data_IF_832175245156
#
_entry.id   IF_832175245156
#
_cell.length_a   1.000
_cell.length_b   1.000
_cell.length_c   1.000
_cell.angle_alpha   90.00
_cell.angle_beta   90.00
_cell.angle_gamma   90.00
#
_symmetry.space_group_name_H-M   'P 1'
#
loop_
_entity.id
_entity.type
_entity.pdbx_description
1 polymer ?
#
# COMPACT_ATOMS: atom_id res chain seq x y z
N UNK A 1 -22.34 -10.61 6.20
CA UNK A 1 -22.36 -11.34 5.32
C UNK A 1 -20.45 -11.61 4.85
N UNK A 2 -20.67 -12.97 4.19
CA UNK A 2 -19.33 -13.36 4.08
C UNK A 2 -18.40 -13.00 2.52
N UNK A 3 -17.21 -12.67 2.64
CA UNK A 3 -16.75 -12.14 0.99
C UNK A 3 -15.69 -13.20 1.10
N UNK A 4 -15.32 -13.60 0.07
CA UNK A 4 -13.89 -14.02 -0.42
C UNK A 4 -13.55 -12.90 -1.22
N UNK A 5 -12.35 -12.52 -1.00
CA UNK A 5 -11.43 -11.42 -1.63
C UNK A 5 -10.23 -12.23 -2.56
N UNK A 6 -10.17 -11.57 -3.23
CA UNK A 6 -8.49 -12.05 -4.42
C UNK A 6 -7.75 -10.66 -4.76
N UNK A 7 -6.95 -10.71 -4.54
CA UNK A 7 -5.86 -10.14 -4.78
C UNK A 7 -4.92 -10.55 -5.77
N UNK A 8 -4.65 -10.20 -6.91
CA UNK A 8 -3.23 -10.27 -8.11
C UNK A 8 -2.79 -9.19 -8.76
N UNK A 9 -3.08 -7.65 -8.15
CA UNK A 9 -2.49 -6.42 -8.42
C UNK A 9 -0.91 -6.56 -9.37
N UNK A 10 0.26 -7.39 -8.50
CA UNK A 10 1.40 -7.16 -8.40
C UNK A 10 2.00 -8.41 -8.17
N UNK A 11 3.14 -8.55 -7.61
CA UNK A 11 3.72 -9.71 -7.03
C UNK A 11 3.35 -10.57 -6.62
N UNK A 12 2.15 -10.14 -5.03
CA UNK A 12 1.45 -11.66 -4.68
C UNK A 12 0.08 -11.72 -5.30
N UNK A 13 0.32 -13.12 -4.68
CA UNK A 13 -1.00 -13.98 -5.39
C UNK A 13 -2.01 -14.02 -3.64
N UNK A 14 -2.78 -13.49 -3.24
CA UNK A 14 -3.86 -13.54 -1.87
C UNK A 14 -5.08 -14.12 -1.83
N UNK A 15 -5.58 -14.50 -1.35
CA UNK A 15 -6.71 -14.74 -0.99
C UNK A 15 -7.08 -14.64 0.30
N UNK A 16 -8.41 -13.57 0.79
CA UNK A 16 -8.71 -13.99 2.14
C UNK A 16 -10.42 -14.02 2.27
N UNK A 17 -11.06 -14.46 3.34
CA UNK A 17 -12.22 -14.61 3.71
C UNK A 17 -12.61 -13.55 5.18
N UNK A 18 -13.33 -12.92 4.90
CA UNK A 18 -14.30 -12.10 5.79
C UNK A 18 -15.55 -12.32 6.26
N UNK A 19 -15.93 -11.84 7.24
CA UNK A 19 -17.19 -11.61 7.77
C UNK A 19 -17.87 -10.65 8.29
N UNK A 20 -18.81 -10.26 7.95
CA UNK A 20 -19.55 -8.30 8.97
C UNK A 20 -21.13 -8.48 9.12
N UNK A 21 -21.63 -8.12 9.94
CA UNK A 21 -22.88 -7.73 9.80
C UNK A 21 -23.09 -6.73 8.97
N UNK A 22 -24.79 -6.50 8.30
CA UNK A 22 -25.02 -5.61 7.68
C UNK A 22 -24.50 -3.95 7.98
N UNK A 23 -24.87 -3.64 9.30
CA UNK A 23 -23.90 -2.66 10.25
C UNK A 23 -23.10 -2.52 10.74
N UNK A 24 -22.61 -3.09 10.71
CA UNK A 24 -20.71 -3.37 11.18
C UNK A 24 -19.68 -2.41 10.63
N UNK A 25 -19.52 -1.93 11.68
CA UNK A 25 -18.34 -0.14 11.32
C UNK A 25 -16.96 -1.11 11.03
N UNK A 26 -16.64 -2.58 10.99
CA UNK A 26 -15.30 -2.99 10.54
C UNK A 26 -16.11 -4.81 10.74
N UNK A 27 -14.77 -5.19 10.08
CA UNK A 27 -15.01 -6.45 9.41
C UNK A 27 -13.98 -7.45 9.96
N UNK A 28 -14.10 -8.87 10.79
CA UNK A 28 -14.02 -9.81 11.13
C UNK A 28 -12.98 -10.25 9.90
N UNK A 29 -11.59 -11.08 10.20
CA UNK A 29 -11.05 -11.66 9.19
C UNK A 29 -11.28 -13.61 9.43
N UNK A 30 -11.21 -13.68 8.79
CA UNK A 30 -11.24 -15.63 8.37
C UNK A 30 -10.08 -15.68 8.57
N UNK A 31 -9.75 -15.69 7.75
CA UNK A 31 -8.08 -16.09 6.64
C UNK A 31 -8.01 -14.74 6.13
N UNK A 32 -6.31 -14.87 5.80
CA UNK A 32 -5.72 -14.84 4.73
C UNK A 32 -4.30 -15.54 4.44
N UNK A 33 -4.38 -15.37 3.10
CA UNK A 33 -3.35 -16.40 2.67
C UNK A 33 -2.69 -16.08 1.96
N UNK A 34 -1.46 -15.26 1.29
CA UNK A 34 -0.42 -15.09 0.94
C UNK A 34 0.71 -15.60 0.13
N UNK A 35 0.69 -16.20 -1.35
CA UNK A 35 1.72 -16.41 -1.81
C UNK A 35 2.58 -15.14 -2.44
N UNK A 36 4.00 -14.87 -2.10
CA UNK A 36 4.50 -13.46 -2.93
C UNK A 36 6.01 -14.38 -3.81
N UNK A 37 5.76 -13.76 -4.97
CA UNK A 37 7.44 -13.86 -5.24
C UNK A 37 8.26 -13.10 -5.33
N UNK A 38 7.96 -12.45 -4.52
CA UNK A 38 9.62 -11.60 -3.88
C UNK A 38 10.47 -11.95 -4.03
N UNK A 39 11.34 -13.15 -3.71
CA UNK A 39 12.33 -13.30 -3.37
C UNK A 39 12.66 -13.99 -5.03
N UNK A 40 12.27 -14.38 -6.13
CA UNK A 40 12.19 -14.10 -7.45
C UNK A 40 12.86 -12.88 -8.41
N UNK A 41 11.99 -11.91 -7.48
CA UNK A 41 12.19 -10.33 -8.29
C UNK A 41 12.96 -9.90 -7.39
N UNK A 42 13.55 -10.39 -6.30
CA UNK A 42 15.40 -9.99 -5.70
C UNK A 42 16.19 -10.25 -6.00
N UNK A 43 16.22 -11.30 -6.82
CA UNK A 43 17.41 -11.49 -7.68
C UNK A 43 17.68 -10.57 -9.23
N UNK A 44 16.70 -9.81 -9.66
CA UNK A 44 16.55 -8.91 -10.50
C UNK A 44 16.27 -7.27 -10.13
N UNK A 45 16.32 -7.39 -9.06
CA UNK A 45 16.40 -6.43 -8.15
C UNK A 45 14.82 -5.26 -8.38
N UNK A 46 13.74 -5.84 -8.70
CA UNK A 46 12.90 -5.07 -9.17
C UNK A 46 11.75 -6.48 -9.79
N UNK A 47 10.49 -5.85 -10.09
CA UNK A 47 9.40 -6.64 -10.51
C UNK A 47 9.21 -7.04 -12.30
N UNK A 48 9.15 -8.29 -12.58
CA UNK A 48 9.40 -8.48 -14.09
C UNK A 48 7.72 -8.91 -14.13
N UNK A 49 7.11 -7.85 -15.18
CA UNK A 49 5.25 -8.56 -15.03
C UNK A 49 5.20 -9.69 -15.57
N UNK A 50 5.95 -10.17 -16.35
CA UNK A 50 5.51 -11.72 -16.94
C UNK A 50 5.61 -12.81 -16.40
N UNK A 51 7.43 -13.16 -15.05
CA UNK A 51 7.22 -13.59 -14.44
C UNK A 51 6.39 -13.44 -13.08
N UNK A 52 5.79 -12.47 -12.69
CA UNK A 52 4.94 -12.54 -11.96
C UNK A 52 3.58 -13.19 -12.49
N UNK A 53 2.99 -12.83 -13.02
CA UNK A 53 2.47 -13.35 -13.68
C UNK A 53 2.01 -14.88 -14.14
N UNK A 54 2.90 -15.84 -14.23
CA UNK A 54 3.54 -16.75 -14.81
C UNK A 54 3.22 -17.75 -13.58
N UNK A 55 3.98 -16.81 -11.97
CA UNK A 55 3.59 -17.41 -10.99
C UNK A 55 2.47 -17.22 -10.44
N UNK A 56 1.73 -16.40 -10.50
CA UNK A 56 0.81 -16.52 -10.22
C UNK A 56 -0.50 -17.38 -10.45
N UNK A 57 -0.41 -17.94 -11.48
CA UNK A 57 -1.34 -18.50 -12.54
C UNK A 57 -1.26 -20.37 -11.62
N UNK A 58 0.44 -20.53 -11.28
CA UNK A 58 0.50 -21.33 -10.22
C UNK A 58 0.21 -21.77 -8.85
N UNK A 59 -0.24 -20.75 -8.31
CA UNK A 59 -0.69 -19.99 -6.77
C UNK A 59 -1.99 -19.74 -6.45
N UNK A 60 -2.77 -18.86 -7.25
CA UNK A 60 -4.19 -18.77 -7.38
C UNK A 60 -5.17 -20.02 -6.73
N UNK A 61 -5.19 -21.38 -7.27
CA UNK A 61 -6.12 -22.15 -7.24
C UNK A 61 -5.69 -22.59 -5.19
N UNK A 62 -4.68 -23.30 -4.99
CA UNK A 62 -3.67 -23.21 -4.22
C UNK A 62 -3.92 -22.15 -2.72
N UNK A 63 -3.85 -21.16 -3.42
CA UNK A 63 -4.26 -19.95 -2.36
C UNK A 63 -5.58 -19.68 -1.62
N UNK A 64 -6.36 -19.71 -2.83
CA UNK A 64 -8.10 -19.57 -2.82
C UNK A 64 -8.41 -21.11 -1.61
N UNK A 65 -7.76 -21.98 -2.27
CA UNK A 65 -8.13 -23.35 -1.17
C UNK A 65 -8.10 -23.35 -0.27
N UNK A 66 -6.69 -22.40 -0.27
CA UNK A 66 -6.05 -22.70 1.84
C UNK A 66 -6.77 -21.45 2.24
N UNK A 67 -7.01 -20.60 1.66
CA UNK A 67 -7.89 -19.31 2.31
C UNK A 67 -9.52 -19.61 2.61
N UNK A 68 -9.95 -20.75 2.05
CA UNK A 68 -11.40 -21.30 2.00
C UNK A 68 -11.29 -22.12 3.50
N UNK A 69 -10.10 -23.08 3.11
CA UNK A 69 -10.03 -24.19 4.29
C UNK A 69 -9.99 -23.64 5.89
N UNK A 70 -9.13 -22.84 5.92
CA UNK A 70 -8.28 -21.31 7.11
C UNK A 70 -10.04 -20.90 7.70
N UNK A 71 -10.90 -20.63 6.47
CA UNK A 71 -11.93 -20.08 7.43
C UNK A 71 -13.27 -20.71 7.79
N UNK A 72 -12.84 -22.01 7.56
CA UNK A 72 -13.48 -23.47 8.24
C UNK A 72 -14.65 -23.06 7.75
N UNK A 73 -15.25 -22.48 6.28
CA UNK A 73 -16.47 -21.82 5.20
C UNK A 73 -16.02 -23.25 4.15
N UNK A 74 -17.17 -23.46 3.32
CA UNK A 74 -17.38 -23.69 1.79
C UNK A 74 -17.54 -22.91 1.00
N UNK A 75 -16.78 -22.69 -0.17
CA UNK A 75 -17.42 -21.82 -1.01
C UNK A 75 -19.08 -21.73 -1.49
N UNK A 76 -19.88 -22.60 -1.06
CA UNK A 76 -21.42 -22.03 -1.45
C UNK A 76 -21.70 -21.53 -0.13
N UNK A 77 -20.90 -21.40 0.89
CA UNK A 77 -21.60 -20.73 2.04
C UNK A 77 -21.05 -19.10 2.43
N UNK A 78 -20.35 -18.62 1.23
CA UNK A 78 -20.00 -17.25 0.86
C UNK A 78 -20.68 -16.93 0.20
N UNK A 79 -21.53 -15.05 0.40
CA UNK A 79 -22.47 -14.49 0.11
C UNK A 79 -21.79 -13.28 -1.31
N UNK A 80 -20.52 -13.24 -1.55
CA UNK A 80 -19.39 -12.80 -2.89
C UNK A 80 -18.73 -13.07 -2.86
N UNK A 81 -17.85 -13.03 -3.79
CA UNK A 81 -16.34 -12.74 -4.44
C UNK A 81 -16.19 -11.12 -4.76
N UNK A 82 -14.93 -11.22 -4.27
CA UNK A 82 -14.20 -9.52 -4.78
C UNK A 82 -13.36 -9.82 -5.10
N UNK A 83 -12.76 -8.98 -6.07
CA UNK A 83 -11.60 -8.97 -6.76
C UNK A 83 -11.06 -7.70 -7.43
N UNK A 84 -9.84 -7.50 -7.15
CA UNK A 84 -9.42 -6.36 -7.73
C UNK A 84 -8.93 -6.61 -9.40
N UNK A 85 -9.55 -5.65 -9.66
CA UNK A 85 -9.30 -4.76 -11.13
C UNK A 85 -8.46 -4.23 -11.68
N UNK A 86 -8.07 -3.52 -10.38
CA UNK A 86 -6.52 -2.55 -11.10
C UNK A 86 -6.76 -1.48 -9.88
N UNK A 87 -5.72 -0.70 -9.42
CA UNK A 87 -4.55 -0.69 -10.78
C UNK A 87 -3.43 -1.54 -10.60
N UNK A 88 -2.53 -2.17 -11.51
CA UNK A 88 -1.66 -3.04 -11.25
C UNK A 88 -1.21 -3.30 -12.66
N UNK A 89 -0.39 -4.58 -12.98
CA UNK A 89 -0.05 -4.88 -13.98
C UNK A 89 -1.32 -5.87 -14.43
N UNK A 90 -1.36 -5.94 -15.86
CA UNK A 90 -2.77 -6.22 -16.79
C UNK A 90 -2.50 -7.84 -16.68
N UNK A 91 -1.06 -8.16 -16.92
CA UNK A 91 -0.87 -9.71 -16.62
C UNK A 91 -1.56 -10.49 -15.68
N UNK A 92 -1.28 -9.82 -14.45
CA UNK A 92 -1.06 -10.20 -12.98
C UNK A 92 -3.26 -10.26 -12.94
N UNK A 93 -3.46 -8.80 -13.27
CA UNK A 93 -4.71 -8.70 -13.12
C UNK A 93 -5.88 -9.79 -13.64
N UNK A 94 -5.39 -10.09 -14.77
CA UNK A 94 -6.32 -10.94 -15.63
C UNK A 94 -6.28 -12.10 -15.00
N UNK A 95 -5.25 -12.76 -14.19
CA UNK A 95 -5.72 -13.73 -14.14
C UNK A 95 -6.62 -14.34 -12.58
N UNK A 96 -6.20 -12.91 -11.78
CA UNK A 96 -7.55 -12.65 -10.40
C UNK A 96 -8.36 -13.03 -10.96
N UNK A 97 -8.99 -11.44 -12.25
CA UNK A 97 -10.31 -11.15 -12.41
C UNK A 97 -10.57 -12.62 -13.34
N UNK A 98 -10.04 -13.42 -14.22
CA UNK A 98 -10.76 -14.80 -14.70
C UNK A 98 -10.93 -15.78 -13.85
N UNK A 99 -10.14 -16.06 -12.90
CA UNK A 99 -10.34 -16.74 -11.67
C UNK A 99 -11.80 -16.74 -10.86
N UNK A 100 -11.96 -15.36 -10.61
CA UNK A 100 -13.39 -14.73 -9.91
C UNK A 100 -14.46 -15.01 -10.77
N UNK A 101 -14.06 -14.47 -11.87
CA UNK A 101 -15.45 -14.52 -12.77
C UNK A 101 -15.93 -16.25 -12.79
N UNK A 102 -14.96 -17.19 -13.43
CA UNK A 102 -15.25 -18.64 -13.27
C UNK A 102 -15.59 -18.81 -12.12
N UNK A 103 -14.84 -18.56 -10.79
CA UNK A 103 -15.51 -18.85 -9.36
C UNK A 103 -17.27 -18.78 -9.15
N UNK A 104 -17.22 -17.21 -9.57
CA UNK A 104 -18.54 -16.61 -9.75
C UNK A 104 -19.70 -16.94 -10.39
N UNK A 105 -19.31 -17.78 -11.80
CA UNK A 105 -20.10 -18.53 -12.66
C UNK A 105 -20.24 -19.99 -12.26
N UNK A 106 -19.67 -20.28 -11.67
CA UNK A 106 -19.92 -22.12 -11.25
C UNK A 106 -20.16 -21.82 -9.83
N UNK A 107 -20.41 -21.25 -9.11
CA UNK A 107 -21.05 -21.45 -7.89
C UNK A 107 -21.90 -19.83 -7.45
N UNK A 108 -22.39 -19.37 -8.69
CA UNK A 108 -23.56 -18.71 -8.97
C UNK A 108 -23.63 -17.36 -8.03
N UNK A 109 -22.39 -17.36 -7.35
CA UNK A 109 -22.07 -16.00 -6.40
C UNK A 109 -21.95 -14.53 -7.25
N UNK A 110 -22.23 -13.80 -7.07
CA UNK A 110 -22.23 -11.81 -7.12
C UNK A 110 -20.46 -12.24 -7.02
N UNK A 111 -20.40 -10.96 -7.92
CA UNK A 111 -19.17 -10.53 -8.26
C UNK A 111 -18.98 -9.32 -7.71
N UNK A 112 -17.83 -8.60 -6.97
CA UNK A 112 -17.70 -6.97 -6.58
C UNK A 112 -15.88 -6.86 -7.31
N UNK A 113 -16.09 -6.56 -8.15
CA UNK A 113 -15.04 -5.48 -8.65
C UNK A 113 -14.54 -4.14 -7.46
N UNK A 114 -13.00 -4.68 -7.31
CA UNK A 114 -12.78 -3.27 -6.27
C UNK A 114 -11.19 -3.07 -6.73
N UNK A 115 -11.20 -1.59 -6.30
CA UNK A 115 -9.96 -0.67 -6.85
C UNK A 115 -8.66 -1.58 -5.62
N UNK A 116 -7.78 -1.59 -6.11
CA UNK A 116 -6.65 -1.79 -5.14
C UNK A 116 -6.28 -0.77 -4.23
N UNK A 117 -6.18 0.47 -4.71
CA UNK A 117 -6.04 2.10 -3.78
C UNK A 117 -6.89 1.58 -3.01
N UNK A 118 -8.21 1.51 -3.14
CA UNK A 118 -9.46 1.74 -1.97
C UNK A 118 -9.12 0.60 -1.11
N UNK A 119 -8.50 -0.41 -1.53
CA UNK A 119 -8.17 -1.74 -1.05
C UNK A 119 -7.29 -1.36 -0.09
N UNK A 120 -6.20 -0.69 0.17
CA UNK A 120 -5.40 -0.01 0.99
C UNK A 120 -5.87 0.73 2.30
N UNK A 121 -6.71 1.81 1.88
CA UNK A 121 -7.23 2.46 3.00
C UNK A 121 -7.93 1.79 3.65
N UNK A 122 -8.89 0.85 2.81
CA UNK A 122 -10.37 -0.04 4.25
C UNK A 122 -9.28 -1.21 4.71
N UNK A 123 -7.92 -1.37 4.24
CA UNK A 123 -7.22 -2.15 5.70
C UNK A 123 -7.52 -2.01 7.15
N UNK A 124 -8.10 -0.77 7.12
CA UNK A 124 -8.14 0.12 8.33
C UNK A 124 -9.14 -0.21 8.84
N UNK A 125 -10.23 -0.58 8.22
CA UNK A 125 -11.94 -1.55 9.16
C UNK A 125 -12.21 -2.55 8.80
N UNK A 126 -10.05 -3.43 9.21
CA UNK A 126 -10.25 -5.01 9.61
C UNK A 126 -10.53 -5.20 10.90
N UNK A 127 -11.00 -5.37 11.50
CA UNK A 127 -11.12 -5.57 13.04
C UNK A 127 -10.04 -6.06 14.02
N UNK A 128 -9.16 -6.99 13.56
CA UNK A 128 -7.97 -6.74 14.08
C UNK A 128 -6.86 -5.79 14.08
N UNK A 129 -6.97 -4.83 13.63
CA UNK A 129 -6.10 -3.26 12.90
C UNK A 129 -6.13 -2.96 14.85
N UNK A 130 -7.07 -2.54 14.94
CA UNK A 130 -8.00 -1.27 16.47
C UNK A 130 -9.00 -2.01 17.15
N UNK A 131 -9.40 -1.36 18.25
CA UNK A 131 -10.66 -1.63 19.32
C UNK A 131 -11.45 -0.35 18.50
N UNK A 132 -10.48 1.21 18.32
CA UNK A 132 -11.02 2.43 17.97
C UNK A 132 -11.63 2.23 15.94
N UNK A 133 -12.61 3.19 15.45
CA UNK A 133 -13.30 3.07 14.06
C UNK A 133 -12.72 4.15 13.65
N UNK A 134 -11.99 4.26 12.66
CA UNK A 134 -12.24 5.84 11.82
C UNK A 134 -13.32 6.27 11.45
N UNK A 135 -13.45 7.52 12.00
CA UNK A 135 -14.82 8.73 11.52
C UNK A 135 -14.27 9.48 10.75
N UNK A 136 -15.45 9.53 9.61
CA UNK A 136 -15.53 10.45 8.87
C UNK A 136 -15.85 12.19 9.09
N UNK A 137 -15.35 13.05 8.36
CA UNK A 137 -14.47 12.77 7.12
C UNK A 137 -12.78 12.56 7.23
N UNK A 138 -12.19 11.84 6.42
CA UNK A 138 -10.39 11.38 6.79
C UNK A 138 -9.91 11.53 5.62
N UNK A 139 -8.54 12.21 6.28
CA UNK A 139 -7.77 11.67 4.81
C UNK A 139 -7.10 10.43 5.00
N UNK A 140 -6.65 10.12 3.88
CA UNK A 140 -6.42 8.47 3.49
C UNK A 140 -4.73 9.25 2.97
N UNK A 141 -3.84 8.72 3.57
CA UNK A 141 -2.29 8.76 3.01
C UNK A 141 -2.43 7.33 2.24
N UNK A 142 -2.42 7.07 0.73
CA UNK A 142 -1.80 5.84 0.13
C UNK A 142 -0.32 5.53 -0.11
N UNK A 143 0.52 4.89 0.53
CA UNK A 143 1.44 5.46 -0.03
C UNK A 143 2.53 3.24 -0.24
N UNK A 144 2.73 3.10 -0.59
CA UNK A 144 3.50 2.08 -1.72
C UNK A 144 4.81 2.10 -2.88
N UNK A 145 4.90 1.09 -3.30
CA UNK A 145 6.04 0.44 -4.32
C UNK A 145 5.71 1.77 -5.76
N UNK A 146 4.62 1.55 -6.17
CA UNK A 146 3.69 2.47 -7.32
C UNK A 146 3.05 3.76 -7.03
N UNK A 147 2.48 4.19 -5.58
CA UNK A 147 1.69 5.10 -5.58
C UNK A 147 2.05 6.09 -4.16
N UNK A 148 1.54 7.12 -4.49
CA UNK A 148 2.15 8.26 -3.53
C UNK A 148 0.88 9.02 -3.48
N UNK A 149 -0.61 8.79 -2.55
CA UNK A 149 -1.23 9.64 -2.80
C UNK A 149 -2.28 10.20 -1.56
N UNK A 150 -2.91 11.38 -1.65
CA UNK A 150 -3.79 11.74 -0.82
C UNK A 150 -4.98 12.00 -1.09
N UNK A 151 -6.44 11.22 -0.22
CA UNK A 151 -8.05 11.44 -0.38
C UNK A 151 -7.99 11.60 0.99
N UNK A 152 -9.47 12.75 0.37
CA UNK A 152 -10.45 12.73 1.33
C UNK A 152 -11.82 11.93 0.95
N UNK A 153 -12.07 11.35 2.35
CA UNK A 153 -12.82 10.30 2.59
C UNK A 153 -14.20 10.88 3.24
N UNK A 154 -15.39 11.12 2.68
CA UNK A 154 -16.48 12.38 3.35
C UNK A 154 -17.43 10.62 4.15
N UNK A 155 -17.61 9.77 3.45
CA UNK A 155 -18.57 8.46 3.91
C UNK A 155 -17.50 7.32 2.98
N UNK A 156 -18.25 6.54 3.38
CA UNK A 156 -17.64 5.30 2.46
C UNK A 156 -18.25 5.52 0.88
N UNK A 157 -17.93 4.96 -0.10
CA UNK A 157 -18.32 5.28 -1.31
C UNK A 157 -18.14 6.83 -1.99
N UNK A 158 -18.00 7.56 -1.12
CA UNK A 158 -17.99 8.95 -1.30
C UNK A 158 -16.33 9.55 -1.25
N UNK A 159 -15.50 9.41 -1.83
CA UNK A 159 -14.27 9.72 -2.10
C UNK A 159 -13.43 10.68 -3.02
N UNK A 160 -12.89 11.38 -2.48
CA UNK A 160 -11.96 12.31 -3.39
C UNK A 160 -10.60 12.49 -3.81
N UNK A 161 -10.00 12.17 -4.53
CA UNK A 161 -8.41 12.79 -4.79
C UNK A 161 -8.25 13.83 -4.66
N UNK A 162 -6.94 14.13 -3.92
CA UNK A 162 -6.55 15.43 -3.74
C UNK A 162 -5.19 15.94 -4.01
N UNK A 163 -4.61 14.84 -4.37
CA UNK A 163 -3.17 15.00 -4.98
C UNK A 163 -2.68 13.79 -5.05
N UNK A 164 -0.90 13.56 -5.89
CA UNK A 164 -0.01 12.42 -5.85
C UNK A 164 0.98 12.31 -6.82
N UNK A 165 1.82 11.59 -6.55
CA UNK A 165 3.28 11.68 -6.91
C UNK A 165 3.31 12.01 -8.46
N UNK A 166 4.01 13.02 -8.32
CA UNK A 166 4.06 13.16 -10.24
C UNK A 166 5.07 12.78 -10.98
N UNK A 167 5.34 11.96 -9.98
CA UNK A 167 7.19 10.86 -10.71
C UNK A 167 6.96 10.16 -10.11
N UNK A 168 8.19 9.52 -9.46
CA UNK A 168 8.20 8.49 -8.40
C UNK A 168 7.42 8.05 -7.25
N UNK A 169 7.06 7.18 -6.65
CA UNK A 169 6.35 7.01 -5.45
C UNK A 169 7.58 7.14 -4.76
N UNK A 170 7.03 7.14 -3.52
CA UNK A 170 7.67 6.91 -2.41
C UNK A 170 8.30 5.88 -2.08
N UNK A 171 8.09 4.65 -2.11
CA UNK A 171 7.73 3.32 -2.11
C UNK A 171 9.39 3.16 -3.43
N UNK A 172 9.28 3.09 -4.36
CA UNK A 172 9.61 3.49 -5.73
C UNK A 172 11.17 4.59 -5.61
N UNK A 173 11.10 5.48 -4.75
CA UNK A 173 12.00 6.29 -4.26
C UNK A 173 12.92 5.16 -3.70
N UNK A 174 12.80 4.84 -2.44
CA UNK A 174 13.28 4.14 -1.59
C UNK A 174 14.33 2.62 -2.43
N UNK A 175 13.44 1.96 -3.42
CA UNK A 175 14.10 0.57 -4.08
C UNK A 175 15.02 1.21 -4.73
N UNK A 176 14.98 2.57 -5.84
CA UNK A 176 16.03 2.92 -6.37
C UNK A 176 16.90 3.45 -5.69
N UNK A 177 16.72 4.16 -4.37
CA UNK A 177 17.61 4.65 -3.93
C UNK A 177 18.82 3.31 -3.42
N UNK A 178 18.20 2.10 -2.54
CA UNK A 178 18.08 1.26 -1.62
C UNK A 178 19.52 0.24 -2.84
N UNK A 179 18.89 0.34 -4.10
CA UNK A 179 19.81 -0.34 -5.53
C UNK A 179 20.98 0.62 -5.69
N UNK A 180 20.82 1.61 -5.90
CA UNK A 180 22.18 2.75 -5.66
C UNK A 180 23.21 2.66 -4.39
N UNK A 181 22.67 2.50 -3.63
CA UNK A 181 23.67 1.90 -2.32
C UNK A 181 24.06 0.47 -2.28
N UNK A 182 23.66 -0.27 -3.16
CA UNK A 182 23.93 -1.90 -3.31
C UNK A 182 22.92 -2.46 -1.87
N UNK A 183 21.76 -2.10 -1.56
CA UNK A 183 21.65 -2.54 -0.49
C UNK A 183 20.51 -3.64 -1.51
N UNK A 184 19.95 -4.78 0.08
CA UNK A 184 18.98 -5.63 -0.82
C UNK A 184 17.58 -5.50 -0.82
N UNK A 185 17.36 -5.83 -1.87
CA UNK A 185 15.58 -5.29 -2.14
C UNK A 185 14.60 -6.39 -1.35
N UNK A 186 13.63 -5.82 -0.81
CA UNK A 186 12.73 -4.37 -1.01
C UNK A 186 13.57 -3.04 0.30
N UNK A 187 13.82 -2.19 -0.96
CA UNK A 187 14.79 -1.00 -0.31
C UNK A 187 14.38 -0.04 0.82
N UNK A 188 12.89 -0.32 0.56
CA UNK A 188 12.55 0.53 2.18
C UNK A 188 12.75 0.00 3.22
N UNK A 189 12.42 -1.47 3.31
CA UNK A 189 12.69 -1.68 4.81
C UNK A 189 14.62 -1.98 4.89
N UNK A 190 15.63 -2.18 3.92
CA UNK A 190 16.81 -2.14 3.88
C UNK A 190 17.41 -0.34 4.38
N UNK A 191 16.81 0.32 3.89
CA UNK A 191 16.95 2.02 4.56
C UNK A 191 16.43 1.96 5.67
N UNK A 192 14.90 1.60 6.12
CA UNK A 192 14.42 2.04 7.44
C UNK A 192 15.62 1.47 8.50
N UNK A 193 16.21 0.14 8.34
CA UNK A 193 16.98 -0.92 9.17
C UNK A 193 18.51 0.20 9.04
N UNK A 194 18.80 0.30 8.00
CA UNK A 194 20.51 1.24 8.24
C UNK A 194 20.33 2.79 8.60
N UNK A 195 19.15 3.28 8.74
CA UNK A 195 18.78 4.54 9.06
C UNK A 195 18.70 4.42 10.50
N UNK A 196 18.38 3.34 11.38
CA UNK A 196 18.63 3.57 12.64
C UNK A 196 19.40 4.13 13.59
N UNK A 197 20.96 3.58 13.07
CA UNK A 197 22.04 3.96 12.82
C UNK A 197 22.87 5.90 12.46
N UNK A 198 22.21 6.14 11.56
CA UNK A 198 22.71 7.44 11.09
C UNK A 198 22.28 8.78 11.25
N UNK A 199 23.19 9.37 11.16
CA UNK A 199 22.57 10.81 11.32
C UNK A 199 21.93 11.73 10.38
N UNK A 200 21.02 11.98 10.81
CA UNK A 200 19.70 12.76 9.83
C UNK A 200 20.45 14.03 9.65
N UNK A 201 21.34 14.58 10.12
CA UNK A 201 21.90 16.15 10.35
C UNK A 201 22.82 16.40 8.77
N UNK A 202 23.79 15.12 8.48
CA UNK A 202 24.84 15.03 7.52
C UNK A 202 24.71 15.35 6.23
N UNK A 203 23.16 14.97 5.66
CA UNK A 203 23.04 15.63 4.17
C UNK A 203 21.58 16.53 4.22
N UNK A 204 22.19 17.31 3.69
CA UNK A 204 20.35 18.29 3.39
C UNK A 204 19.95 17.93 1.68
N UNK A 205 19.29 16.86 1.60
CA UNK A 205 18.28 16.49 1.01
C UNK A 205 17.57 17.19 0.47
N UNK A 206 16.87 17.26 -0.92
CA UNK A 206 15.99 18.29 -1.49
C UNK A 206 14.32 17.62 -0.56
N UNK A 207 13.79 18.76 -0.59
CA UNK A 207 12.01 18.16 -0.67
C UNK A 207 11.11 18.82 -1.52
N UNK A 208 11.04 18.38 -2.81
CA UNK A 208 10.30 18.35 -3.37
C UNK A 208 9.13 18.70 -3.37
N UNK A 209 8.64 20.08 -3.81
CA UNK A 209 7.19 20.72 -3.82
C UNK A 209 6.37 20.45 -2.34
N UNK A 210 7.55 21.00 -1.59
CA UNK A 210 6.80 21.24 0.05
C UNK A 210 6.30 22.10 0.67
N UNK A 211 6.74 23.13 -0.37
CA UNK A 211 5.83 24.63 -0.38
C UNK A 211 4.71 24.70 -1.09
N UNK A 212 4.69 23.93 -2.21
CA UNK A 212 3.36 24.00 -3.42
C UNK A 212 2.06 23.92 -2.55
N UNK A 213 1.17 24.73 -3.10
CA UNK A 213 -0.12 25.13 -2.73
C UNK A 213 -0.83 23.86 -2.84
N UNK A 214 -0.37 23.10 -3.52
CA UNK A 214 -1.12 21.48 -4.40
C UNK A 214 -0.73 20.40 -2.81
N UNK A 215 -1.69 19.54 -3.02
CA UNK A 215 -1.37 18.15 -2.14
C UNK A 215 -0.70 17.05 -3.02
N UNK A 216 0.08 17.70 -4.24
CA UNK A 216 1.08 16.62 -4.66
C UNK A 216 2.57 16.06 -4.73
N UNK A 217 2.83 15.19 -4.85
CA UNK A 217 4.45 14.81 -4.25
C UNK A 217 5.22 15.07 -5.12
N UNK A 218 6.92 14.50 -5.13
CA UNK A 218 7.42 14.52 -5.96
C UNK A 218 8.99 13.63 -5.32
N UNK A 219 9.35 12.98 -5.96
CA UNK A 219 10.27 11.57 -4.97
C UNK A 219 11.58 11.60 -6.39
N UNK A 220 11.34 11.61 -7.62
CA UNK A 220 12.67 11.31 -8.59
C UNK A 220 14.07 12.12 -8.54
N UNK A 221 13.72 13.61 -7.90
CA UNK A 221 14.86 13.97 -7.45
C UNK A 221 16.08 14.00 -6.41
N UNK A 222 15.51 13.03 -5.62
CA UNK A 222 16.01 12.70 -4.36
C UNK A 222 17.15 11.27 -4.80
N UNK A 223 16.83 10.56 -5.92
CA UNK A 223 17.74 9.67 -6.27
C UNK A 223 18.98 10.62 -7.00
N UNK A 224 19.02 11.93 -7.94
CA UNK A 224 20.00 12.30 -8.15
C UNK A 224 21.13 12.74 -7.50
N UNK A 225 19.96 13.27 -6.47
CA UNK A 225 20.96 14.12 -5.13
C UNK A 225 21.59 13.23 -4.28
N UNK A 226 21.18 12.04 -3.66
CA UNK A 226 21.60 10.99 -3.33
C UNK A 226 22.80 10.71 -3.54
N UNK A 227 22.48 10.29 -4.88
CA UNK A 227 23.60 10.30 -6.28
C UNK A 227 24.91 10.79 -6.38
N UNK A 228 24.62 12.16 -6.27
CA UNK A 228 25.53 13.48 -6.18
C UNK A 228 26.64 13.43 -4.94
N UNK A 229 25.70 13.05 -3.49
CA UNK A 229 26.90 12.63 -1.87
C UNK A 229 26.98 11.90 -1.84
N UNK A 230 27.03 10.54 -2.97
CA UNK A 230 27.37 9.15 -3.06
C UNK A 230 28.91 9.72 -3.65
N UNK A 231 28.74 10.06 -4.80
CA UNK A 231 30.03 10.53 -5.47
C UNK A 231 31.08 11.29 -4.83
N UNK A 232 30.78 12.30 -4.25
CA UNK A 232 31.45 13.00 -3.26
C UNK A 232 32.38 12.62 -1.94
N UNK A 233 31.36 11.66 -1.77
CA UNK A 233 32.08 10.88 -0.72
C UNK A 233 32.86 9.39 -1.36
N UNK A 234 32.27 9.28 -2.63
CA UNK A 234 33.71 8.09 -3.08
C UNK A 234 35.16 8.94 -3.21
N UNK A 235 34.88 9.96 -3.59
CA UNK A 235 36.42 10.71 -3.89
C UNK A 235 37.07 10.97 -3.36
N UNK A 236 36.61 10.84 -1.68
CA UNK A 236 37.10 11.40 -0.67
C UNK A 236 37.98 9.98 -0.02
N UNK A 237 37.12 8.80 -0.23
CA UNK A 237 37.34 7.70 0.64
C UNK A 237 37.59 6.37 -0.23
N UNK A 238 38.83 6.53 -1.50
CA UNK A 238 39.46 5.44 -2.01
C UNK A 238 38.50 4.86 -2.83
N UNK A 239 37.42 5.37 -3.72
CA UNK A 239 36.30 5.23 -4.29
C UNK A 239 35.23 4.23 -3.70
N UNK A 240 35.47 3.97 -2.20
CA UNK A 240 34.42 3.15 -1.80
C UNK A 240 33.44 3.91 -0.86
N UNK A 241 32.20 3.75 -0.20
CA UNK A 241 31.21 4.10 0.55
C UNK A 241 31.56 3.50 2.14
N UNK A 242 31.75 3.97 3.15
CA UNK A 242 32.07 3.15 4.67
C UNK A 242 30.69 2.77 4.74
N UNK A 243 30.24 2.01 5.93
CA UNK A 243 28.70 1.39 6.59
C UNK A 243 28.28 3.17 7.39
N UNK A 244 29.38 3.82 8.11
CA UNK A 244 28.55 4.69 8.19
C UNK A 244 27.65 6.24 7.30
N UNK A 245 29.02 5.91 6.18
CA UNK A 245 27.88 6.90 5.12
C UNK A 245 26.77 6.43 4.52
N UNK A 246 26.56 4.78 4.00
CA UNK A 246 25.71 4.21 3.93
C UNK A 246 24.42 4.37 5.00
N UNK A 247 24.72 4.09 6.56
CA UNK A 247 23.51 4.63 7.44
C UNK A 247 23.41 6.28 7.19
N UNK A 248 24.09 6.90 7.29
CA UNK A 248 23.60 8.27 7.23
C UNK A 248 22.87 9.11 6.08
N UNK A 249 22.71 8.25 4.67
CA UNK A 249 22.50 8.68 3.38
C UNK A 249 20.98 8.10 4.03
N UNK A 250 21.02 6.90 4.45
CA UNK A 250 19.84 6.05 4.68
C UNK A 250 18.70 6.75 5.85
N UNK A 251 19.22 7.51 6.70
CA UNK A 251 18.87 8.38 7.57
C UNK A 251 18.34 9.55 7.15
N UNK A 252 18.89 10.50 6.64
CA UNK A 252 19.00 11.66 5.57
C UNK A 252 17.45 11.44 4.84
N UNK A 253 17.69 10.26 4.13
CA UNK A 253 16.76 10.38 2.88
C UNK A 253 15.54 9.85 3.30
N UNK A 254 15.44 8.67 4.47
CA UNK A 254 14.12 8.29 5.22
C UNK A 254 13.55 9.56 5.95
N UNK A 255 14.21 10.51 6.69
CA UNK A 255 13.79 11.72 7.08
C UNK A 255 13.43 12.68 6.12
N UNK A 256 13.88 12.95 5.10
CA UNK A 256 13.33 13.99 3.89
C UNK A 256 11.70 13.44 3.37
N UNK A 257 11.65 12.13 2.94
CA UNK A 257 10.53 11.44 2.50
C UNK A 257 9.35 11.58 3.66
N UNK A 258 9.89 11.00 4.76
CA UNK A 258 8.87 10.83 5.75
C UNK A 258 8.40 12.46 6.08
N UNK A 259 9.47 13.44 5.67
CA UNK A 259 8.62 15.44 6.38
C UNK A 259 8.18 15.62 5.28
N UNK A 260 8.35 14.88 4.07
CA UNK A 260 7.13 15.94 2.56
C UNK A 260 6.12 14.92 2.96
N UNK A 261 6.03 13.62 3.67
CA UNK A 261 4.27 12.89 3.10
C UNK A 261 4.12 13.29 4.49
N UNK A 262 4.43 13.60 5.79
CA UNK A 262 4.19 14.30 7.17
C UNK A 262 3.37 15.60 6.56
N UNK A 263 4.18 16.72 6.10
CA UNK A 263 3.59 17.81 6.09
C UNK A 263 2.52 17.66 5.75
N UNK A 264 2.06 17.57 3.99
CA UNK A 264 1.34 17.32 2.83
C UNK A 264 -0.07 16.70 3.52
N UNK A 265 0.53 15.74 4.43
CA UNK A 265 -1.08 14.89 5.00
C UNK A 265 -1.77 15.68 6.21
N UNK A 266 -0.67 16.27 6.84
CA UNK A 266 -1.18 17.86 7.96
C UNK A 266 -2.14 18.63 7.16
N UNK A 267 -0.90 18.83 6.16
CA UNK A 267 -1.41 20.37 5.43
C UNK A 267 -3.29 20.48 5.07
N UNK A 268 -3.47 18.68 4.64
CA UNK A 268 -4.81 18.38 3.83
C UNK A 268 -6.04 18.26 5.40
N UNK A 269 -5.42 17.24 6.02
CA UNK A 269 -6.20 17.11 7.44
C UNK A 269 -6.66 18.54 7.96
N UNK A 270 -5.86 19.58 7.79
CA UNK A 270 -6.47 21.01 8.63
C UNK A 270 -6.76 21.52 7.64
N UNK A 271 -7.32 21.30 6.54
CA UNK A 271 -7.56 22.15 5.43
C UNK A 271 -9.03 21.75 5.27
N UNK A 272 -9.02 20.26 5.38
CA UNK A 272 -10.44 19.66 5.39
C UNK A 272 -11.49 19.43 6.56
N UNK A 273 -10.68 20.06 8.07
CA UNK A 273 -10.99 19.72 9.18
C UNK A 273 -11.84 18.00 9.55
N UNK A 274 -10.80 16.96 9.20
CA UNK A 274 -11.18 15.63 9.51
C UNK A 274 -11.21 15.30 10.35
N UNK A 275 -11.53 14.04 11.16
CA UNK A 275 -11.40 13.50 12.05
C UNK A 275 -10.51 12.25 12.79
N UNK A 276 -10.10 12.02 11.15
CA UNK A 276 -9.39 10.73 10.80
C UNK A 276 -8.07 10.68 10.27
N UNK A 277 -6.98 10.38 10.04
CA UNK A 277 -5.78 10.02 9.19
C UNK A 277 -6.00 8.75 9.32
N UNK A 278 -5.89 8.19 8.00
CA UNK A 278 -5.48 6.78 7.82
C UNK A 278 -4.25 6.56 6.80
N UNK A 279 -3.20 5.38 7.15
CA UNK A 279 -2.33 4.97 6.20
C UNK A 279 -2.64 4.19 5.57
N UNK A 280 -2.13 3.87 3.98
CA UNK A 280 -2.41 2.77 3.84
C UNK A 280 -1.04 2.21 2.58
N UNK A 281 -1.21 0.90 1.99
CA UNK A 281 0.46 1.29 1.29
C UNK A 281 1.61 0.33 2.15
N UNK A 282 2.27 -0.45 1.46
CA UNK A 282 3.58 -1.17 2.17
C UNK A 282 4.17 -0.32 2.95
N UNK A 283 4.86 1.22 2.46
CA UNK A 283 5.11 2.30 3.13
C UNK A 283 4.75 2.71 4.61
N UNK A 284 3.87 2.58 4.73
CA UNK A 284 2.90 2.85 5.95
C UNK A 284 3.27 1.82 7.13
N UNK A 285 4.19 0.27 6.81
CA UNK A 285 4.89 -0.62 7.64
C UNK A 285 6.25 0.21 8.51
N UNK A 286 6.36 1.17 7.63
CA UNK A 286 7.40 1.81 8.13
C UNK A 286 7.35 2.83 9.50
N UNK A 287 8.17 2.28 10.52
CA UNK A 287 8.03 2.49 11.76
C UNK A 287 8.28 4.01 12.25
N UNK A 288 9.27 4.27 11.59
CA UNK A 288 9.65 6.05 11.44
C UNK A 288 8.28 6.78 11.11
N UNK A 289 7.39 6.19 9.52
CA UNK A 289 6.81 7.47 9.15
C UNK A 289 5.31 7.36 10.61
N UNK A 290 5.23 6.46 10.77
CA UNK A 290 4.13 5.99 12.22
C UNK A 290 4.62 6.87 13.04
N UNK A 291 5.45 6.75 14.11
CA UNK A 291 5.78 7.20 15.02
C UNK A 291 5.77 8.79 14.76
N UNK A 292 6.23 9.11 13.57
CA UNK A 292 6.83 10.59 13.64
C UNK A 292 4.96 11.47 13.33
N UNK A 293 4.06 10.70 12.44
CA UNK A 293 2.97 11.34 12.07
C UNK A 293 2.16 11.42 13.71
N UNK A 294 2.28 9.94 14.57
CA UNK A 294 1.41 10.31 15.59
C UNK A 294 2.43 11.47 16.33
N UNK A 295 3.41 11.69 16.57
CA UNK A 295 3.98 12.92 17.32
C UNK A 295 3.78 13.95 16.54
N UNK A 296 3.26 13.82 15.31
CA UNK A 296 3.49 15.56 14.52
C UNK A 296 1.74 16.12 14.60
N UNK A 297 0.89 15.21 14.89
CA UNK A 297 -0.63 15.24 15.07
C UNK A 297 -0.90 15.86 17.04
N UNK A 298 -0.07 14.62 17.75
CA UNK A 298 -0.26 15.36 19.06
C UNK A 298 0.46 16.56 19.41
N UNK A 299 1.73 16.88 18.95
CA UNK A 299 2.38 18.26 19.11
C UNK A 299 1.45 19.58 18.43
N UNK A 300 0.68 18.94 17.58
CA UNK A 300 -0.44 20.27 17.18
C UNK A 300 -1.77 20.28 18.38
N UNK A 301 -2.00 19.48 19.19
CA UNK A 301 -2.71 19.70 20.07
C UNK A 301 -4.48 19.56 19.07
N UNK A 302 -4.40 18.71 18.43
CA UNK A 302 -5.28 18.16 17.15
C UNK A 302 -5.76 17.11 17.79
N UNK A 303 -7.31 16.69 17.48
CA UNK A 303 -8.02 15.69 18.20
C UNK A 303 -8.01 14.96 16.91
N UNK A 304 -7.68 14.65 15.95
CA UNK A 304 -7.41 13.59 14.83
C UNK A 304 -6.61 12.65 15.69
N UNK A 305 -7.61 11.72 15.31
CA UNK A 305 -7.08 10.17 15.01
C UNK A 305 -6.45 9.24 14.16
N UNK A 306 -5.35 8.99 14.68
CA UNK A 306 -4.45 8.15 13.26
C UNK A 306 -5.01 6.60 13.23
N UNK A 307 -5.12 6.14 12.30
CA UNK A 307 -5.59 4.65 12.02
C UNK A 307 -3.94 4.08 11.05
N UNK A 308 -3.61 2.80 11.42
CA UNK A 308 -2.37 2.32 10.44
C UNK A 308 -3.03 0.68 10.25
N UNK A 309 -2.46 0.46 9.63
CA UNK A 309 -3.03 -1.31 9.71
C UNK A 309 -1.95 -1.94 10.46
N UNK A 310 -2.64 -3.41 10.73
CA UNK A 310 -1.08 -4.25 11.03
C UNK A 310 -0.54 -4.30 9.78
N UNK A 311 0.96 -4.45 10.44
CA UNK A 311 1.87 -4.67 9.74
C UNK A 311 1.74 -6.08 8.46
N UNK A 312 1.05 -6.62 9.00
CA UNK A 312 0.92 -8.04 8.02
C UNK A 312 -0.27 -7.23 6.88
N UNK A 313 -1.37 -6.61 7.09
CA UNK A 313 -2.03 -5.60 5.79
C UNK A 313 -1.21 -4.21 5.34
N UNK A 314 -0.55 -3.88 5.56
CA UNK A 314 0.24 -3.00 5.07
C UNK A 314 0.50 -3.01 3.46
N UNK A 315 1.13 -5.04 3.10
CA UNK A 315 1.38 -4.87 1.81
C UNK A 315 0.61 -5.80 1.53
N UNK A 316 0.60 -5.62 -0.06
CA UNK A 316 -0.86 -6.54 -0.97
C UNK A 316 -1.30 -7.75 -0.35
N UNK A 317 -2.74 -7.66 0.02
CA UNK A 317 -3.07 -8.79 0.26
C UNK A 317 -4.97 -8.88 0.37
N UNK A 318 -5.53 -9.86 0.23
CA UNK A 318 -6.70 -10.17 -0.32
C UNK A 318 -7.62 -9.69 0.70
N UNK A 319 -7.54 -9.52 2.34
CA UNK A 319 -8.03 -9.10 3.53
C UNK A 319 -8.81 -7.48 3.11
N UNK A 320 -7.76 -6.53 2.46
CA UNK A 320 -8.05 -5.34 1.63
C UNK A 320 -9.15 -5.38 1.18
N UNK A 321 -8.99 -6.37 -0.09
CA UNK A 321 -10.00 -6.24 -1.18
C UNK A 321 -11.86 -6.35 -1.00
N UNK A 322 -11.60 -7.67 0.06
CA UNK A 322 -12.77 -7.94 0.95
C UNK A 322 -13.23 -7.04 1.44
N UNK A 323 -12.41 -6.30 2.39
CA UNK A 323 -13.09 -5.43 3.31
C UNK A 323 -13.27 -4.00 2.54
N UNK A 324 -12.68 -4.04 1.25
CA UNK A 324 -13.36 -2.67 0.80
C UNK A 324 -14.51 -2.65 -0.20
N UNK A 325 -14.95 -4.11 -0.57
CA UNK A 325 -15.81 -4.76 -1.38
C UNK A 325 -17.01 -4.66 -0.21
N UNK A 326 -17.07 -4.88 1.21
CA UNK A 326 -17.71 -5.20 2.45
C UNK A 326 -18.62 -3.55 2.49
N UNK A 327 -17.67 -2.75 2.28
CA UNK A 327 -18.22 -1.23 3.17
C UNK A 327 -18.16 -0.40 1.53
N UNK A 328 -18.29 -1.16 0.42
CA UNK A 328 -18.73 -0.35 -0.99
C UNK A 328 -19.51 -1.52 -1.88
N UNK A 329 -20.40 -1.85 -1.37
CA UNK A 329 -20.94 -3.34 -2.23
C UNK A 329 -21.62 -2.35 -3.23
N UNK A 330 -21.14 -3.26 -4.48
CA UNK A 330 -21.46 -3.11 -5.62
C UNK A 330 -21.54 -4.16 -6.66
N UNK A 331 -22.46 -4.60 -7.00
CA UNK A 331 -22.12 -6.01 -7.93
C UNK A 331 -22.06 -5.56 -9.28
N UNK A 332 -21.58 -6.79 -10.03
CA UNK A 332 -21.38 -6.26 -11.11
C UNK A 332 -21.96 -7.54 -11.86
N UNK A 333 -22.54 -7.94 -12.89
CA UNK A 333 -22.10 -9.07 -13.79
C UNK A 333 -21.33 -9.77 -13.97
N UNK A 334 -21.08 -10.81 -14.23
CA UNK A 334 -19.51 -11.26 -14.19
C UNK A 334 -18.89 -11.12 -15.25
N UNK A 335 -20.08 -11.01 -17.02
CA UNK A 335 -19.37 -10.67 -18.25
C UNK A 335 -18.80 -9.50 -18.55
N UNK A 336 -19.20 -8.59 -17.34
CA UNK A 336 -18.83 -6.85 -17.39
C UNK A 336 -17.30 -6.52 -16.77
N UNK A 337 -16.77 -7.70 -15.85
CA UNK A 337 -16.05 -7.59 -15.25
C UNK A 337 -14.92 -7.20 -16.25
N UNK A 338 -13.51 -6.69 -15.96
CA UNK A 338 -12.54 -6.28 -16.78
C UNK A 338 -11.49 -5.72 -16.21
N UNK A 339 -10.22 -6.28 -16.31
CA UNK A 339 -9.26 -5.68 -15.81
C UNK A 339 -8.81 -4.38 -16.06
N UNK A 340 -8.55 -3.32 -15.14
CA UNK A 340 -7.95 -1.82 -15.59
C UNK A 340 -7.09 -1.60 -15.09
N UNK A 341 -5.45 -1.73 -15.58
CA UNK A 341 -4.64 -1.11 -15.49
C UNK A 341 -4.10 0.09 -14.61
N UNK A 342 -4.90 1.32 -15.26
CA UNK A 342 -4.82 2.44 -14.80
C UNK A 342 -6.22 2.98 -14.33
N UNK A 343 -6.84 2.09 -13.76
CA UNK A 343 -7.76 2.32 -12.80
C UNK A 343 -7.25 3.27 -11.67
N UNK A 344 -7.82 4.54 -11.23
CA UNK A 344 -7.66 5.26 -10.20
C UNK A 344 -9.11 5.77 -9.12
N UNK A 345 -8.75 6.34 -8.35
CA UNK A 345 -9.56 7.07 -7.23
C UNK A 345 -11.17 7.55 -8.04
N UNK A 346 -11.23 7.27 -9.41
CA UNK A 346 -12.56 8.09 -9.76
C UNK A 346 -13.75 7.05 -9.47
#
# INVERSE_FOLDING_TARGET
MKILGIETSCDETAAAVITGEKDSKKVKLLSNTVASSLSLHATTGGIIPEVAAREQVKYIIPVIERAIENSKLKIENLDAIAVTIGPGLIGSLLIGVETAKALAYVFNKPIIPTNHLIGHIYANFVSETSDQIPEFPAIALVVSGGHTDLVLIKNHGDIKWLGGTRDDAAGEAFDKIGRLLNLPYPGGPSIEKNAESGDIKRFNLPKPLIDSNNFDFSFSGLKTATLRETLKLKETNNNKLTQTDIQDICACLQKTIIDVLIFKTLKAAKKYKVKSILLGGGVSANQKLRNELKSAIINQQSSIELFVPDKKLCTDNAAMIATAAFFNYKEVPWQKITANPELYFD
#
